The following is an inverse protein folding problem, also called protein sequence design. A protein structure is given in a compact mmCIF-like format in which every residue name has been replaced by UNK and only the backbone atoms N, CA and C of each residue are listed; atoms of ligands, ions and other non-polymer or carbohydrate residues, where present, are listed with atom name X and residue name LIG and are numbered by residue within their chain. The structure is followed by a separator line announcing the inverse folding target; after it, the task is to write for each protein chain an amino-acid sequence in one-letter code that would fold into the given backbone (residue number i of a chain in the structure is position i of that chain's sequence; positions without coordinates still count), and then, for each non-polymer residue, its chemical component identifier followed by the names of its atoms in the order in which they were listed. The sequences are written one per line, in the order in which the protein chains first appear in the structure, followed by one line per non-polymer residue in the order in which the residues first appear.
data_IF_161344756082
#
_entry.id   IF_161344756082
#
_cell.length_a   1.000
_cell.length_b   1.000
_cell.length_c   1.000
_cell.angle_alpha   90.00
_cell.angle_beta   90.00
_cell.angle_gamma   90.00
#
_symmetry.space_group_name_H-M   'P 1'
#
loop_
_entity.id
_entity.type
_entity.pdbx_description
1 polymer ?
#
# COMPACT_ATOMS: atom_id res chain seq x y z
N UNK A 1 -7.00 -7.54 -24.62
CA UNK A 1 -7.07 -7.25 -22.97
C UNK A 1 -7.20 -8.54 -22.61
N UNK A 2 -6.06 -8.89 -21.44
CA UNK A 2 -6.71 -10.08 -20.71
C UNK A 2 -7.74 -10.40 -20.09
N UNK A 3 -8.16 -11.41 -19.86
CA UNK A 3 -9.05 -11.43 -18.99
C UNK A 3 -9.03 -11.41 -17.25
N UNK A 4 -9.98 -10.33 -17.05
CA UNK A 4 -10.29 -9.86 -15.67
C UNK A 4 -9.81 -11.10 -14.23
N UNK A 5 -9.69 -11.45 -13.37
CA UNK A 5 -9.44 -12.06 -12.42
C UNK A 5 -11.04 -12.47 -11.87
N UNK A 6 -10.66 -14.21 -11.58
CA UNK A 6 -12.13 -14.83 -11.91
C UNK A 6 -12.61 -15.04 -9.76
N UNK A 7 -11.42 -15.40 -9.52
CA UNK A 7 -11.32 -15.86 -7.82
C UNK A 7 -11.30 -14.26 -7.00
N UNK A 8 -12.05 -14.84 -5.74
CA UNK A 8 -11.93 -12.92 -4.70
C UNK A 8 -9.90 -13.95 -4.10
N UNK A 9 -9.67 -13.03 -3.05
CA UNK A 9 -8.59 -13.05 -2.61
C UNK A 9 -8.62 -12.26 -1.32
N UNK A 10 -7.64 -12.54 -0.31
CA UNK A 10 -7.72 -11.89 1.03
C UNK A 10 -6.48 -12.24 0.89
N UNK A 11 -5.37 -10.93 1.93
CA UNK A 11 -4.29 -10.89 1.92
C UNK A 11 -4.13 -10.81 3.73
N UNK A 12 -3.23 -11.09 4.58
CA UNK A 12 -2.51 -10.61 5.81
C UNK A 12 -1.06 -10.21 5.23
N UNK A 13 -0.59 -8.90 5.26
CA UNK A 13 1.18 -8.54 5.26
C UNK A 13 1.02 -8.13 6.71
N UNK A 14 2.23 -8.75 7.25
CA UNK A 14 3.31 -8.18 7.90
C UNK A 14 4.21 -7.50 7.55
N UNK A 15 4.60 -6.50 7.75
CA UNK A 15 5.85 -5.78 7.64
C UNK A 15 6.60 -5.14 9.26
N UNK A 16 7.41 -4.62 9.51
CA UNK A 16 8.02 -4.13 10.86
C UNK A 16 8.49 -2.62 9.74
N UNK A 17 8.97 -1.85 11.49
CA UNK A 17 10.00 -0.96 11.30
C UNK A 17 11.06 -0.99 12.52
N UNK A 18 12.05 -0.88 11.55
CA UNK A 18 12.90 -0.95 13.21
C UNK A 18 13.48 0.84 12.90
N UNK A 19 13.76 1.86 14.07
CA UNK A 19 14.40 3.07 14.02
C UNK A 19 13.77 4.06 13.27
N UNK A 20 12.44 4.10 12.71
CA UNK A 20 11.60 4.46 11.86
C UNK A 20 10.78 4.92 12.24
N UNK A 21 9.87 6.00 11.21
CA UNK A 21 8.59 6.14 11.25
C UNK A 21 8.09 5.80 9.64
N UNK A 22 6.96 4.82 9.95
CA UNK A 22 6.29 4.44 9.21
C UNK A 22 4.80 4.65 8.38
N UNK A 23 4.50 5.63 9.29
CA UNK A 23 3.55 6.57 8.90
C UNK A 23 3.15 7.83 9.55
N UNK A 24 4.05 9.20 9.29
CA UNK A 24 3.83 10.55 10.13
C UNK A 24 2.44 10.91 9.94
N UNK A 25 1.58 11.13 10.90
CA UNK A 25 0.36 11.92 10.94
C UNK A 25 0.98 13.63 11.11
N UNK A 26 0.12 13.87 9.96
CA UNK A 26 0.57 15.65 9.58
C UNK A 26 0.08 16.60 10.98
N UNK A 27 -0.87 15.89 11.27
CA UNK A 27 -2.08 16.71 12.39
C UNK A 27 -1.12 16.84 13.90
N UNK A 28 -0.20 16.17 14.12
CA UNK A 28 0.45 15.50 15.00
C UNK A 28 2.79 15.74 14.95
N UNK A 29 2.46 16.87 14.41
CA UNK A 29 3.87 17.54 13.28
C UNK A 29 5.02 15.89 12.81
N UNK A 30 3.99 15.30 12.57
CA UNK A 30 4.76 14.21 11.48
C UNK A 30 5.01 12.96 12.46
N UNK A 31 4.89 13.14 14.05
CA UNK A 31 5.38 12.11 14.71
C UNK A 31 4.54 10.68 13.64
N UNK A 32 4.88 9.12 14.53
CA UNK A 32 4.30 8.24 13.75
C UNK A 32 2.80 7.99 14.53
N UNK A 33 2.29 7.67 13.48
CA UNK A 33 0.47 7.78 13.84
C UNK A 33 0.43 6.70 15.13
N UNK A 34 -0.79 6.80 16.17
CA UNK A 34 -0.62 6.21 17.51
C UNK A 34 -2.47 6.12 17.23
N UNK A 35 -3.24 4.85 17.58
CA UNK A 35 -4.52 4.87 18.08
C UNK A 35 -4.28 5.37 19.74
N UNK A 36 -5.25 6.51 20.07
CA UNK A 36 -5.28 6.93 21.37
C UNK A 36 -6.09 6.00 22.39
N UNK A 37 -6.76 4.85 21.86
CA UNK A 37 -7.07 4.26 22.61
C UNK A 37 -6.56 3.38 23.17
N UNK A 38 -5.64 2.49 22.30
CA UNK A 38 -4.55 0.69 23.08
C UNK A 38 -3.09 1.28 22.65
N UNK A 39 -2.79 2.87 22.05
CA UNK A 39 -1.24 2.95 22.03
C UNK A 39 -0.75 1.97 20.48
N UNK A 40 -1.44 1.60 19.54
CA UNK A 40 -1.26 0.45 19.00
C UNK A 40 -0.42 1.57 17.50
N UNK A 41 0.18 1.58 17.22
CA UNK A 41 0.89 2.29 16.04
C UNK A 41 -0.47 2.18 14.88
N UNK A 42 -0.24 3.13 14.20
CA UNK A 42 -1.22 3.00 12.65
C UNK A 42 -0.63 3.45 10.86
N UNK A 43 -0.92 2.59 10.16
CA UNK A 43 -0.64 2.91 9.14
C UNK A 43 -1.62 2.94 8.25
N UNK A 44 -1.75 4.20 7.53
CA UNK A 44 -3.28 4.68 7.04
C UNK A 44 -2.99 3.91 5.65
N UNK A 45 -4.29 3.20 4.92
CA UNK A 45 -4.62 2.41 3.39
C UNK A 45 -4.14 2.93 2.83
N UNK A 46 -3.70 4.52 2.57
CA UNK A 46 -3.62 5.26 1.54
C UNK A 46 -2.13 5.41 1.72
N UNK A 47 -1.60 5.06 2.32
CA UNK A 47 0.16 5.30 2.95
C UNK A 47 0.90 3.90 2.17
N UNK A 48 0.02 2.63 2.25
CA UNK A 48 0.49 1.47 1.58
C UNK A 48 0.19 1.36 0.44
N UNK A 49 -1.32 2.12 -0.06
CA UNK A 49 -1.46 2.11 -1.31
C UNK A 49 -0.47 2.92 -2.53
N UNK A 50 0.14 4.11 -1.68
CA UNK A 50 1.13 4.87 -1.95
C UNK A 50 2.60 4.27 -2.65
N UNK A 51 2.81 3.43 -1.50
CA UNK A 51 3.76 2.49 -1.79
C UNK A 51 4.13 1.27 -3.15
N UNK A 52 2.62 0.87 -2.98
CA UNK A 52 2.28 0.10 -4.08
C UNK A 52 2.24 0.72 -5.36
N UNK A 53 1.81 2.24 -5.54
CA UNK A 53 2.13 3.04 -6.59
C UNK A 53 3.58 3.26 -6.67
N UNK A 54 4.28 3.45 -6.07
CA UNK A 54 5.54 3.93 -6.29
C UNK A 54 6.20 2.59 -6.94
N UNK A 55 5.69 1.49 -6.44
CA UNK A 55 6.69 -0.01 -6.94
C UNK A 55 6.35 0.20 -8.31
N UNK A 56 5.35 0.05 -8.60
CA UNK A 56 4.28 -0.15 -9.86
C UNK A 56 5.03 0.73 -11.16
N UNK A 57 5.23 1.92 -10.52
CA UNK A 57 5.66 3.25 -11.60
C UNK A 57 6.64 2.60 -11.78
N UNK A 58 8.39 2.58 -10.23
CA UNK A 58 9.37 1.99 -11.10
C UNK A 58 9.42 0.58 -11.64
N UNK A 59 8.48 0.00 -11.81
CA UNK A 59 8.74 -1.68 -12.41
C UNK A 59 7.87 -1.30 -13.70
N UNK A 60 7.88 -0.40 -14.03
CA UNK A 60 7.62 0.41 -15.43
C UNK A 60 5.57 0.05 -15.99
N UNK A 61 5.15 0.23 -14.89
CA UNK A 61 3.38 0.52 -14.71
C UNK A 61 2.98 2.01 -15.08
N UNK A 62 2.25 2.30 -15.77
CA UNK A 62 1.49 3.48 -15.63
C UNK A 62 0.52 3.81 -14.02
N UNK A 63 0.80 4.93 -13.90
CA UNK A 63 -0.10 5.16 -12.45
C UNK A 63 -1.27 6.63 -13.15
N UNK A 64 -1.93 6.96 -12.30
CA UNK A 64 -2.99 7.86 -12.32
C UNK A 64 -1.95 9.04 -11.26
N UNK A 65 -2.21 8.65 -10.46
CA UNK A 65 -1.61 9.21 -9.15
C UNK A 65 -0.78 9.63 -8.64
N UNK A 66 0.01 10.61 -9.71
CA UNK A 66 1.80 11.11 -9.69
C UNK A 66 1.85 12.23 -8.55
N UNK A 67 3.33 12.65 -8.15
CA UNK A 67 3.65 13.40 -7.81
C UNK A 67 3.42 14.58 -8.67
N UNK A 68 3.09 15.38 -7.97
CA UNK A 68 3.26 16.78 -9.00
C UNK A 68 2.68 17.07 -10.22
N UNK A 69 1.53 16.25 -10.28
CA UNK A 69 0.89 16.24 -11.57
C UNK A 69 -0.60 16.80 -11.04
N UNK A 70 -1.43 17.15 -12.26
CA UNK A 70 -2.31 17.82 -12.07
C UNK A 70 -3.21 16.36 -12.79
N UNK A 71 -4.47 15.92 -11.54
CA UNK A 71 -5.25 14.67 -11.97
C UNK A 71 -5.84 14.90 -13.17
N UNK A 72 -6.49 16.11 -13.79
CA UNK A 72 -7.61 16.81 -14.68
C UNK A 72 -6.69 16.39 -16.22
N UNK A 73 -5.45 16.52 -16.06
CA UNK A 73 -4.69 16.27 -17.48
C UNK A 73 -4.69 15.01 -18.15
N UNK A 74 -4.50 13.76 -17.65
CA UNK A 74 -4.24 12.86 -17.82
C UNK A 74 -6.34 12.38 -17.84
N UNK A 75 -7.09 12.78 -17.43
CA UNK A 75 -8.56 12.78 -17.64
C UNK A 75 -9.29 13.33 -18.75
N UNK A 76 -8.35 14.57 -18.91
CA UNK A 76 -8.32 14.84 -20.43
C UNK A 76 -8.04 14.07 -21.83
N UNK A 77 -6.61 13.85 -21.26
CA UNK A 77 -6.05 13.24 -22.75
C UNK A 77 -6.97 11.36 -22.50
N UNK A 78 -7.51 11.20 -21.94
CA UNK A 78 -8.44 10.26 -22.05
C UNK A 78 -9.71 10.24 -22.89
N UNK A 79 -10.53 11.78 -23.09
CA UNK A 79 -11.23 11.96 -23.24
C UNK A 79 -11.01 11.95 -25.21
N UNK A 80 -9.40 12.38 -25.46
CA UNK A 80 -8.86 13.20 -26.65
C UNK A 80 -9.03 11.82 -27.43
N UNK A 81 -8.17 10.51 -26.51
CA UNK A 81 -8.13 9.11 -26.99
C UNK A 81 -9.49 8.37 -27.32
N UNK A 82 -10.54 8.86 -26.27
CA UNK A 82 -11.62 8.43 -26.77
C UNK A 82 -13.00 8.92 -27.52
N UNK A 83 -12.47 9.92 -28.89
CA UNK A 83 -13.29 10.52 -29.51
C UNK A 83 -13.50 11.78 -29.05
N UNK A 84 -12.60 12.46 -28.74
CA UNK A 84 -12.60 14.16 -28.23
C UNK A 84 -13.46 14.53 -26.90
N UNK A 85 -13.24 15.83 -26.23
CA UNK A 85 -13.75 16.57 -25.11
C UNK A 85 -14.51 17.57 -25.57
N UNK A 86 -15.89 17.64 -26.13
CA UNK A 86 -16.96 18.44 -27.10
C UNK A 86 -17.57 19.75 -25.75
N UNK A 87 -16.92 19.45 -24.75
CA UNK A 87 -17.47 20.37 -23.44
C UNK A 87 -18.52 20.09 -23.01
N UNK A 88 -19.31 19.17 -23.60
CA UNK A 88 -20.54 18.58 -23.04
C UNK A 88 -20.22 16.74 -22.65
N UNK A 89 -20.75 16.93 -21.28
CA UNK A 89 -20.47 15.28 -20.62
C UNK A 89 -21.85 14.42 -20.93
N UNK A 90 -21.94 13.54 -22.40
CA UNK A 90 -22.83 12.67 -22.08
C UNK A 90 -22.06 11.54 -21.39
N UNK A 91 -23.34 10.58 -20.92
CA UNK A 91 -23.13 9.34 -20.32
C UNK A 91 -21.77 8.12 -20.84
N UNK A 92 -22.24 8.18 -22.38
CA UNK A 92 -21.31 7.14 -23.36
C UNK A 92 -19.82 7.78 -23.12
N UNK A 93 -19.46 9.19 -23.58
CA UNK A 93 -18.43 9.66 -23.29
C UNK A 93 -17.37 9.49 -22.20
N UNK A 94 -18.16 10.07 -21.00
CA UNK A 94 -17.67 9.22 -19.76
C UNK A 94 -17.61 8.44 -19.74
N UNK A 95 -18.31 7.43 -20.19
CA UNK A 95 -17.95 5.82 -19.85
C UNK A 95 -16.82 5.28 -20.82
N UNK A 96 -16.91 5.67 -22.21
CA UNK A 96 -15.72 5.31 -23.20
C UNK A 96 -14.37 6.15 -22.43
N UNK A 97 -13.80 7.54 -21.78
CA UNK A 97 -12.88 7.84 -21.00
C UNK A 97 -12.81 7.16 -19.84
N UNK A 98 -13.70 6.53 -18.99
CA UNK A 98 -13.59 5.91 -18.15
C UNK A 98 -12.79 4.51 -18.27
N UNK A 99 -12.99 3.42 -19.20
CA UNK A 99 -12.84 2.40 -19.89
C UNK A 99 -11.12 2.87 -19.89
N UNK A 100 -10.75 3.86 -20.60
CA UNK A 100 -9.40 4.03 -21.17
C UNK A 100 -8.87 4.06 -20.16
N UNK A 101 -9.15 5.19 -18.83
CA UNK A 101 -8.43 5.35 -17.46
C UNK A 101 -8.26 3.76 -17.17
N UNK A 102 -9.34 3.04 -16.83
CA UNK A 102 -8.81 1.65 -16.65
C UNK A 102 -7.72 0.63 -17.13
N UNK A 103 -8.26 0.93 -18.90
CA UNK A 103 -7.49 0.09 -19.39
C UNK A 103 -5.68 0.97 -19.19
N UNK A 104 -5.75 2.17 -19.22
CA UNK A 104 -3.94 2.40 -18.95
C UNK A 104 -3.62 2.43 -18.03
N UNK A 105 -4.02 2.78 -16.90
CA UNK A 105 -3.69 3.27 -15.39
C UNK A 105 -3.57 1.79 -14.54
N UNK A 106 -2.80 1.29 -13.67
CA UNK A 106 -2.64 0.12 -12.97
C UNK A 106 -3.55 0.34 -11.85
N UNK A 107 -3.00 1.91 -11.19
CA UNK A 107 -3.96 2.48 -10.30
C UNK A 107 -5.29 2.39 -9.81
N UNK A 108 -5.81 3.00 -11.25
CA UNK A 108 -7.13 2.78 -11.40
C UNK A 108 -7.81 1.89 -11.19
N UNK A 109 -7.38 0.88 -11.78
CA UNK A 109 -7.88 -0.71 -12.21
C UNK A 109 -7.67 -1.59 -10.76
N UNK A 110 -6.80 -1.48 -10.05
CA UNK A 110 -6.52 -1.93 -9.12
C UNK A 110 -7.28 -1.66 -7.96
N UNK A 111 -7.08 -0.21 -7.46
CA UNK A 111 -7.62 0.51 -6.33
C UNK A 111 -9.05 1.42 -6.69
N UNK A 112 -8.96 1.83 -7.87
CA UNK A 112 -10.22 2.65 -8.15
C UNK A 112 -9.92 4.11 -7.85
N UNK A 113 -10.37 4.97 -8.76
CA UNK A 113 -10.46 6.30 -8.73
C UNK A 113 -11.39 7.72 -8.65
N UNK A 114 -11.55 8.68 -8.07
CA UNK A 114 -12.53 9.47 -8.31
C UNK A 114 -11.79 10.57 -9.36
N UNK A 115 -12.41 10.41 -10.89
CA UNK A 115 -12.34 11.00 -11.75
C UNK A 115 -13.01 12.18 -12.37
N UNK A 116 -14.58 12.43 -11.42
CA UNK A 116 -15.46 13.37 -12.09
C UNK A 116 -15.64 14.82 -11.93
N UNK A 117 -13.72 15.42 -11.74
CA UNK A 117 -13.50 16.88 -11.76
C UNK A 117 -13.04 16.78 -13.61
N UNK A 118 -12.92 18.31 -13.55
CA UNK A 118 -12.56 18.77 -15.17
C UNK A 118 -13.74 18.19 -16.13
N UNK A 119 -13.17 17.49 -16.96
CA UNK A 119 -13.59 16.68 -18.67
C UNK A 119 -14.41 15.35 -18.12
N UNK A 120 -14.23 15.27 -16.50
CA UNK A 120 -14.88 14.16 -16.04
C UNK A 120 -15.26 12.83 -16.65
N UNK A 121 -14.42 11.53 -16.16
CA UNK A 121 -14.42 10.34 -16.16
C UNK A 121 -15.16 9.61 -15.46
N UNK A 122 -15.67 10.20 -14.54
CA UNK A 122 -16.96 9.40 -13.57
C UNK A 122 -16.24 8.56 -12.42
N UNK A 123 -16.36 7.79 -11.99
CA UNK A 123 -15.67 7.65 -11.03
C UNK A 123 -15.59 5.64 -11.35
N UNK A 124 -14.70 4.81 -10.48
CA UNK A 124 -14.75 3.46 -10.34
C UNK A 124 -14.38 3.30 -8.95
N UNK A 125 -14.71 1.69 -8.17
CA UNK A 125 -14.04 0.88 -7.01
C UNK A 125 -13.37 0.40 -8.07
N UNK A 126 -12.13 -0.06 -7.22
CA UNK A 126 -11.04 -0.80 -7.60
C UNK A 126 -11.76 -2.07 -6.48
N UNK A 127 -11.21 -3.58 -7.45
CA UNK A 127 -11.25 -4.14 -6.53
C UNK A 127 -10.49 -4.72 -5.25
N UNK A 128 -9.04 -4.02 -5.52
CA UNK A 128 -8.48 -4.15 -4.10
C UNK A 128 -8.62 -3.14 -3.02
N UNK A 129 -8.95 -3.40 -1.92
CA UNK A 129 -9.24 -2.46 -1.01
C UNK A 129 -8.07 -3.03 0.36
N UNK A 130 -7.48 -2.24 1.02
CA UNK A 130 -6.75 -2.48 2.28
C UNK A 130 -7.48 -1.19 3.23
N UNK A 131 -7.23 -1.95 4.76
CA UNK A 131 -7.45 -1.18 5.94
C UNK A 131 -6.39 -0.59 6.54
N UNK A 132 -6.54 0.17 7.25
CA UNK A 132 -5.56 0.61 8.30
C UNK A 132 -4.78 -0.87 8.69
N UNK A 133 -3.42 -0.81 8.86
CA UNK A 133 -2.10 -1.70 9.67
C UNK A 133 -2.09 -1.28 10.49
N UNK A 134 -2.16 -1.68 12.55
CA UNK A 134 -2.30 -1.48 13.16
C UNK A 134 -1.09 -2.81 13.22
N UNK A 135 0.07 -2.37 14.61
CA UNK A 135 1.15 -2.78 15.16
C UNK A 135 0.44 -4.04 15.89
N UNK A 136 1.07 -5.27 16.57
CA UNK A 136 0.56 -6.15 17.19
C UNK A 136 0.53 -5.73 18.73
N UNK A 137 1.54 -4.70 19.03
CA UNK A 137 2.02 -4.06 20.38
C UNK A 137 1.58 -2.74 19.97
N UNK A 138 1.45 -1.86 21.18
CA UNK A 138 1.69 -0.61 21.20
C UNK A 138 3.05 0.09 21.40
N UNK A 139 3.12 0.60 20.25
CA UNK A 139 4.29 1.60 19.87
C UNK A 139 4.25 2.55 21.11
N UNK A 140 6.00 2.97 21.23
CA UNK A 140 6.39 4.39 21.20
C UNK A 140 7.51 5.25 20.47
N UNK A 141 6.57 6.36 20.13
CA UNK A 141 7.18 7.28 19.51
C UNK A 141 8.20 8.19 20.28
N UNK A 142 9.29 8.14 19.75
CA UNK A 142 10.37 8.85 20.47
C UNK A 142 10.78 10.38 19.67
N UNK A 143 11.39 11.40 20.28
CA UNK A 143 11.56 13.02 19.46
C UNK A 143 13.47 12.83 19.58
N UNK A 144 14.10 12.31 18.60
CA UNK A 144 15.60 12.76 19.00
C UNK A 144 16.13 13.89 18.42
N UNK A 145 16.65 14.98 19.02
CA UNK A 145 16.77 16.07 18.83
C UNK A 145 18.28 15.78 17.93
N UNK A 146 18.12 16.32 16.26
CA UNK A 146 19.22 16.16 15.54
C UNK A 146 19.66 18.02 15.17
N UNK A 147 20.83 18.45 14.88
CA UNK A 147 21.46 19.27 14.31
C UNK A 147 22.11 19.30 12.96
N UNK A 148 21.38 20.19 11.77
CA UNK A 148 21.93 20.40 11.09
C UNK A 148 23.16 21.14 11.14
N UNK A 149 24.49 21.21 10.35
CA UNK A 149 25.65 21.83 10.76
C UNK A 149 25.44 23.41 9.60
N UNK A 150 24.23 23.45 8.89
CA UNK A 150 23.98 24.69 8.71
C UNK A 150 22.65 25.49 8.49
N UNK A 151 22.83 26.81 8.03
CA UNK A 151 21.36 27.13 8.44
C UNK A 151 20.91 27.45 6.68
N UNK A 152 19.37 27.34 6.91
CA UNK A 152 18.97 27.88 6.35
C UNK A 152 17.88 28.91 5.68
N UNK A 153 18.54 30.31 5.92
CA UNK A 153 17.75 31.68 6.39
C UNK A 153 17.50 31.73 5.43
N UNK A 154 15.87 32.74 5.27
CA UNK A 154 15.76 33.27 4.06
C UNK A 154 15.91 34.82 4.39
N UNK A 155 17.34 34.97 4.03
CA UNK A 155 18.08 36.27 4.83
C UNK A 155 17.15 37.44 3.93
N UNK A 156 16.21 38.29 4.63
CA UNK A 156 15.66 39.47 3.96
C UNK A 156 16.69 40.72 3.05
N UNK A 157 15.88 41.03 2.23
CA UNK A 157 16.52 41.59 1.13
C UNK A 157 18.32 41.67 0.37
N UNK A 158 18.36 40.03 0.67
CA UNK A 158 19.59 39.65 0.05
C UNK A 158 19.42 39.69 -1.15
N UNK A 159 20.10 40.24 -2.29
CA UNK A 159 19.48 40.05 -4.21
C UNK A 159 21.05 39.46 -4.69
N UNK A 160 22.02 39.52 -3.84
CA UNK A 160 23.40 38.84 -4.26
C UNK A 160 23.99 37.97 -3.63
N UNK A 161 24.85 37.13 -3.82
CA UNK A 161 25.39 36.48 -3.31
C UNK A 161 26.19 37.51 -2.30
N UNK A 162 26.62 38.30 -2.62
CA UNK A 162 28.01 39.33 -1.53
C UNK A 162 26.77 40.10 -0.35
N UNK A 163 25.57 39.85 -0.69
CA UNK A 163 24.46 40.07 0.54
C UNK A 163 24.16 38.91 1.61
N UNK A 164 24.43 37.88 0.83
CA UNK A 164 24.13 36.74 1.74
C UNK A 164 25.95 35.81 2.63
N UNK A 165 27.05 36.81 1.79
CA UNK A 165 28.11 36.71 2.62
C UNK A 165 28.72 37.47 3.47
N UNK A 166 27.91 38.81 3.26
CA UNK A 166 27.97 39.41 4.14
C UNK A 166 27.09 39.07 5.67
N UNK A 167 26.16 38.88 5.39
CA UNK A 167 24.78 38.50 6.39
C UNK A 167 25.92 37.08 7.23
N UNK A 168 26.31 35.90 6.06
CA UNK A 168 27.04 35.30 7.28
C UNK A 168 28.01 35.13 7.75
N UNK A 169 29.12 36.26 7.67
CA UNK A 169 30.20 37.19 8.27
C UNK A 169 30.10 37.72 9.82
N UNK A 170 28.56 37.82 9.82
CA UNK A 170 27.81 38.47 10.97
C UNK A 170 27.61 37.87 11.64
N UNK A 171 27.19 37.02 11.49
CA UNK A 171 26.74 35.57 12.54
C UNK A 171 27.77 34.71 12.84
N UNK A 172 27.31 34.87 14.74
CA UNK A 172 28.33 33.48 15.16
C UNK A 172 28.07 32.41 14.86
N UNK A 173 28.81 31.89 14.90
CA UNK A 173 28.95 30.33 13.93
C UNK A 173 27.84 29.51 15.14
N UNK A 174 27.77 29.37 15.81
CA UNK A 174 26.32 28.55 16.69
C UNK A 174 24.97 29.19 16.22
N UNK A 175 24.88 30.34 15.78
CA UNK A 175 23.29 30.33 14.73
C UNK A 175 23.55 30.36 13.30
N UNK A 176 24.31 29.71 12.90
CA UNK A 176 24.60 28.92 11.69
C UNK A 176 24.48 27.57 11.33
N UNK A 177 24.05 27.23 12.70
CA UNK A 177 23.55 26.00 12.94
C UNK A 177 21.80 26.26 12.96
N UNK A 178 21.00 24.54 12.52
CA UNK A 178 19.42 24.72 13.00
C UNK A 178 19.65 23.15 13.79
N UNK A 179 18.14 23.45 14.68
CA UNK A 179 17.86 22.07 15.39
C UNK A 179 16.74 21.66 14.77
N UNK A 180 16.92 19.97 13.98
CA UNK A 180 15.72 19.79 13.87
C UNK A 180 15.11 18.29 14.88
N UNK A 181 13.77 18.03 14.63
CA UNK A 181 13.48 16.74 15.18
C UNK A 181 13.43 15.17 14.68
N UNK A 182 13.70 14.10 14.87
CA UNK A 182 12.81 13.36 14.55
C UNK A 182 12.32 12.18 15.23
N UNK A 183 11.19 12.17 14.90
CA UNK A 183 10.18 11.30 15.60
C UNK A 183 10.22 10.23 15.01
N UNK A 184 10.25 8.76 15.22
CA UNK A 184 10.49 7.73 15.12
C UNK A 184 10.29 6.30 16.12
N UNK A 185 10.00 5.22 16.07
CA UNK A 185 9.66 4.35 16.83
C UNK A 185 11.01 3.41 16.70
N UNK A 186 11.40 2.94 17.97
CA UNK A 186 12.19 1.76 17.58
C UNK A 186 11.92 0.26 17.04
N UNK A 187 10.89 0.04 17.36
CA UNK A 187 10.18 -1.13 16.54
C UNK A 187 9.09 -1.52 16.44
N UNK A 188 8.43 -1.72 15.42
CA UNK A 188 7.14 -2.36 15.54
C UNK A 188 6.78 -2.85 14.51
N UNK A 189 6.17 -4.30 14.97
CA UNK A 189 5.52 -5.22 13.71
C UNK A 189 4.12 -4.92 13.03
N UNK A 190 3.73 -4.45 12.04
CA UNK A 190 2.55 -4.36 12.19
C UNK A 190 1.67 -5.07 11.34
N UNK A 191 0.34 -5.68 10.86
CA UNK A 191 -0.58 -6.16 9.90
C UNK A 191 -1.39 -5.14 9.60
N UNK A 192 -1.54 -5.66 8.23
CA UNK A 192 -2.42 -5.04 7.35
C UNK A 192 -3.05 -6.26 6.35
N UNK A 193 -4.61 -5.94 6.51
CA UNK A 193 -5.79 -6.74 5.77
C UNK A 193 -6.33 -6.20 4.20
N UNK A 194 -6.12 -7.16 3.64
CA UNK A 194 -6.05 -6.80 2.21
C UNK A 194 -7.57 -8.07 1.39
N UNK A 195 -8.24 -7.07 0.32
CA UNK A 195 -9.12 -7.74 0.05
C UNK A 195 -9.19 -7.81 -1.54
N UNK A 196 -9.45 -8.63 -2.47
CA UNK A 196 -9.11 -8.46 -3.63
C UNK A 196 -11.03 -9.17 -4.30
N UNK A 197 -11.62 -8.31 -4.79
CA UNK A 197 -12.99 -8.81 -5.29
C UNK A 197 -12.52 -9.17 -6.61
N UNK A 198 -13.10 -10.30 -6.89
CA UNK A 198 -13.35 -10.88 -8.13
C UNK A 198 -14.69 -10.10 -9.20
N UNK A 199 -15.56 -9.61 -8.60
CA UNK A 199 -17.09 -8.79 -9.04
C UNK A 199 -16.38 -7.35 -9.60
N UNK A 200 -15.89 -7.27 -8.31
CA UNK A 200 -15.47 -5.06 -8.87
C UNK A 200 -14.18 -5.71 -10.19
N UNK A 201 -13.07 -6.63 -10.38
CA UNK A 201 -12.18 -6.94 -11.32
C UNK A 201 -13.07 -6.93 -12.61
N UNK A 202 -14.23 -7.43 -12.57
CA UNK A 202 -14.85 -7.28 -14.31
C UNK A 202 -15.11 -5.93 -14.54
N UNK A 203 -15.39 -4.62 -14.01
CA UNK A 203 -15.95 -3.36 -14.21
C UNK A 203 -14.41 -2.41 -14.31
N UNK A 204 -13.11 -3.13 -14.10
CA UNK A 204 -12.09 -2.55 -13.94
C UNK A 204 -11.04 -2.68 -15.19
N UNK A 205 -11.04 -4.52 -15.95
CA UNK A 205 -10.45 -5.44 -16.04
C UNK A 205 -9.36 -5.74 -15.48
N UNK A 206 -9.35 -5.79 -13.96
CA UNK A 206 -8.07 -6.16 -13.04
C UNK A 206 -7.77 -7.43 -13.34
N UNK A 207 -6.37 -7.96 -13.88
CA UNK A 207 -6.18 -9.14 -14.79
C UNK A 207 -5.24 -10.15 -14.00
N UNK A 208 -4.81 -11.33 -14.01
CA UNK A 208 -4.01 -12.31 -12.99
C UNK A 208 -2.40 -11.26 -13.37
N UNK A 209 -1.94 -10.86 -14.08
CA UNK A 209 -0.70 -9.95 -14.27
C UNK A 209 -0.78 -8.83 -13.10
N UNK A 210 -1.87 -7.86 -13.34
CA UNK A 210 -1.91 -7.04 -12.34
C UNK A 210 -2.29 -8.09 -11.13
N UNK A 211 -2.57 -8.52 -10.48
CA UNK A 211 -2.33 -9.36 -9.18
C UNK A 211 -0.76 -9.78 -9.06
N UNK A 212 -0.25 -10.24 -9.74
CA UNK A 212 1.34 -10.58 -9.76
C UNK A 212 1.73 -9.20 -9.55
N UNK A 213 1.95 -8.19 -10.29
CA UNK A 213 2.40 -6.91 -9.93
C UNK A 213 1.96 -6.62 -8.59
N UNK A 214 0.76 -6.77 -7.97
CA UNK A 214 0.27 -6.06 -6.87
C UNK A 214 1.13 -6.87 -5.25
N UNK A 215 1.22 -8.60 -5.75
CA UNK A 215 2.04 -9.20 -5.10
C UNK A 215 3.13 -9.15 -4.70
N UNK A 216 3.96 -9.10 -6.08
CA UNK A 216 5.27 -8.32 -5.94
C UNK A 216 5.57 -6.84 -5.16
N UNK A 217 4.40 -6.36 -5.58
CA UNK A 217 4.95 -4.69 -4.77
C UNK A 217 4.37 -4.74 -3.47
N UNK A 218 3.67 -5.79 -3.03
CA UNK A 218 3.41 -6.07 -1.48
C UNK A 218 4.93 -6.79 -0.88
N UNK A 219 5.26 -7.51 -1.68
CA UNK A 219 6.54 -7.94 -0.90
C UNK A 219 7.85 -6.68 -1.50
N UNK A 220 7.74 -6.39 -2.35
CA UNK A 220 9.37 -5.26 -2.42
C UNK A 220 9.07 -4.13 -2.10
N UNK A 221 8.14 -3.24 -1.76
CA UNK A 221 7.68 -2.22 -1.61
C UNK A 221 8.40 -0.87 -0.43
N UNK A 222 8.75 -1.56 0.26
CA UNK A 222 9.62 -0.72 1.33
C UNK A 222 11.40 -1.09 0.70
N UNK A 223 11.67 -1.98 -0.12
CA UNK A 223 13.20 -1.91 -0.16
C UNK A 223 13.13 -0.74 -1.69
N UNK A 224 12.19 -0.23 -2.18
CA UNK A 224 12.41 1.23 -3.02
C UNK A 224 12.05 1.98 -2.39
N UNK A 225 11.56 2.29 -0.66
CA UNK A 225 10.94 3.46 -0.14
C UNK A 225 11.57 4.48 0.66
N UNK A 226 13.10 3.76 0.80
CA UNK A 226 13.81 4.36 1.52
C UNK A 226 14.22 5.68 1.66
N UNK A 227 13.90 6.11 3.04
CA UNK A 227 14.30 7.64 3.48
C UNK A 227 14.82 7.79 4.53
N UNK A 228 15.38 8.83 5.13
CA UNK A 228 16.19 9.11 6.49
C UNK A 228 14.97 9.57 7.18
N UNK A 229 14.17 9.28 7.03
CA UNK A 229 12.89 9.81 8.42
C UNK A 229 11.95 7.94 8.21
N UNK A 230 12.40 6.95 7.48
CA UNK A 230 11.31 5.92 7.37
C UNK A 230 12.03 4.55 8.21
N UNK A 231 13.66 5.29 8.43
CA UNK A 231 14.36 3.78 9.27
C UNK A 231 14.62 2.34 7.89
N UNK A 232 14.92 1.62 8.69
CA UNK A 232 14.46 0.13 8.04
C UNK A 232 13.14 -0.72 8.45
N UNK A 233 12.50 -0.15 7.37
CA UNK A 233 11.11 -1.21 6.87
C UNK A 233 11.51 -2.62 6.13
N UNK A 234 10.68 -3.22 6.20
CA UNK A 234 10.46 -4.37 5.27
C UNK A 234 9.47 -5.21 5.67
N UNK A 235 9.00 -5.66 4.67
CA UNK A 235 7.85 -6.76 4.42
C UNK A 235 8.40 -8.12 5.28
N UNK A 236 7.70 -8.75 5.59
CA UNK A 236 8.24 -9.98 6.62
C UNK A 236 7.50 -11.16 6.17
N UNK A 237 6.00 -11.28 6.29
CA UNK A 237 5.46 -12.63 5.58
C UNK A 237 3.78 -11.84 5.03
N UNK A 238 3.68 -12.15 3.89
CA UNK A 238 2.42 -12.18 3.16
C UNK A 238 1.73 -13.45 2.70
N UNK A 239 0.71 -13.26 3.51
CA UNK A 239 -0.43 -14.55 2.97
C UNK A 239 -1.84 -14.01 2.09
N UNK A 240 -1.41 -15.37 1.36
CA UNK A 240 -2.66 -14.89 0.23
C UNK A 240 -3.92 -15.90 0.62
N UNK A 241 -4.93 -15.95 0.45
CA UNK A 241 -6.07 -16.59 0.39
C UNK A 241 -6.79 -16.36 -1.25
N UNK A 242 -7.18 -17.85 -1.52
CA UNK A 242 -7.70 -17.96 -2.91
C UNK A 242 -8.83 -18.44 -2.49
N UNK A 243 -10.04 -18.27 -3.02
CA UNK A 243 -11.19 -18.54 -2.84
C UNK A 243 -11.18 -19.80 -4.32
N UNK A 244 -12.03 -21.13 -4.21
CA UNK A 244 -11.49 -21.82 -5.22
C UNK A 244 -12.88 -22.97 -5.66
N UNK A 245 -13.52 -22.90 -4.27
CA UNK A 245 -15.14 -23.56 -4.76
C UNK A 245 -14.89 -25.16 -3.50
N UNK A 246 -16.41 -25.13 -3.33
CA UNK A 246 -16.24 -26.12 -1.93
C UNK A 246 -16.43 -27.56 -3.03
N UNK A 247 -16.88 -27.64 -3.65
CA UNK A 247 -17.76 -29.14 -4.70
C UNK A 247 -16.49 -29.94 -5.74
N UNK A 248 -16.27 -30.72 -5.39
CA UNK A 248 -15.26 -31.82 -6.76
C UNK A 248 -16.25 -31.95 -8.26
N UNK A 249 -17.70 -31.68 -8.04
CA UNK A 249 -18.59 -32.20 -8.78
C UNK A 249 -19.68 -31.47 -9.32
N UNK A 250 -19.06 -30.13 -8.67
CA UNK A 250 -20.15 -28.73 -9.30
C UNK A 250 -19.15 -27.68 -9.73
N UNK A 251 -18.81 -27.84 -11.39
CA UNK A 251 -17.85 -26.34 -11.56
C UNK A 251 -19.01 -25.37 -11.86
N UNK A 252 -19.94 -25.19 -12.03
CA UNK A 252 -20.91 -23.66 -11.84
C UNK A 252 -20.71 -23.09 -10.39
N UNK A 253 -21.17 -24.30 -9.50
CA UNK A 253 -21.23 -23.86 -7.70
C UNK A 253 -20.23 -23.19 -7.59
N UNK A 254 -18.80 -23.58 -8.22
CA UNK A 254 -17.55 -23.59 -7.81
C UNK A 254 -16.85 -22.50 -8.50
N UNK A 255 -17.62 -21.29 -9.62
CA UNK A 255 -17.26 -20.49 -10.24
C UNK A 255 -17.76 -19.23 -9.18
N UNK A 256 -19.00 -19.18 -8.91
CA UNK A 256 -19.89 -18.47 -8.04
C UNK A 256 -19.16 -18.23 -6.90
N UNK A 257 -19.07 -19.29 -6.11
CA UNK A 257 -18.14 -19.50 -4.98
C UNK A 257 -16.78 -19.23 -5.05
N UNK A 258 -15.95 -18.95 -5.89
CA UNK A 258 -14.21 -18.59 -6.28
C UNK A 258 -14.63 -17.02 -6.65
N UNK A 259 -15.98 -16.68 -7.25
CA UNK A 259 -15.87 -15.30 -7.50
C UNK A 259 -16.25 -14.48 -6.19
N UNK A 260 -17.49 -14.85 -5.15
CA UNK A 260 -17.81 -14.41 -4.40
C UNK A 260 -17.26 -14.20 -2.75
N UNK A 261 -16.70 -15.80 -2.86
CA UNK A 261 -16.31 -16.21 -1.86
C UNK A 261 -16.71 -17.58 -1.07
N UNK A 262 -16.04 -18.37 -0.63
CA UNK A 262 -16.02 -19.57 0.06
C UNK A 262 -16.17 -19.51 1.59
N UNK A 263 -15.24 -18.40 2.19
CA UNK A 263 -15.43 -18.41 3.86
C UNK A 263 -15.50 -16.42 3.96
N UNK A 264 -16.64 -16.48 4.99
CA UNK A 264 -15.97 -14.90 5.95
C UNK A 264 -14.28 -14.58 5.89
N UNK A 265 -14.19 -12.99 5.12
CA UNK A 265 -12.94 -12.88 5.42
C UNK A 265 -12.49 -12.96 6.74
N UNK A 266 -13.35 -12.61 7.63
CA UNK A 266 -12.75 -12.91 9.57
C UNK A 266 -11.98 -13.50 9.82
N UNK A 267 -12.41 -14.81 9.22
CA UNK A 267 -12.00 -16.17 9.40
C UNK A 267 -10.44 -16.60 9.02
N UNK A 268 -10.06 -15.53 8.36
CA UNK A 268 -8.76 -15.65 7.01
C UNK A 268 -8.36 -14.76 7.61
N UNK A 269 -8.68 -13.63 8.16
CA UNK A 269 -7.88 -12.64 8.13
C UNK A 269 -7.32 -12.29 10.00
N UNK A 270 -8.53 -12.94 10.76
CA UNK A 270 -8.14 -12.48 11.94
C UNK A 270 -7.51 -13.92 12.72
N UNK A 271 -6.16 -12.65 13.48
CA UNK A 271 -5.20 -13.55 14.16
C UNK A 271 -5.67 -14.80 15.26
N UNK A 272 -5.23 -16.19 15.25
CA UNK A 272 -5.49 -16.92 16.02
C UNK A 272 -7.01 -18.25 14.84
N UNK A 273 -7.24 -17.42 14.01
CA UNK A 273 -7.98 -18.48 12.65
C UNK A 273 -6.83 -19.60 11.94
N UNK A 274 -6.33 -18.11 10.97
CA UNK A 274 -5.80 -19.42 10.31
C UNK A 274 -4.22 -19.00 10.64
N UNK A 275 -3.63 -18.23 10.52
CA UNK A 275 -2.57 -17.62 10.93
C UNK A 275 -2.50 -16.85 12.49
N UNK A 276 -1.49 -17.24 13.31
CA UNK A 276 -1.29 -17.20 14.87
C UNK A 276 -0.23 -16.58 14.54
N UNK A 277 -0.13 -15.74 15.54
CA UNK A 277 1.25 -14.62 16.23
C UNK A 277 1.34 -14.87 17.81
N UNK A 278 2.25 -14.87 18.31
CA UNK A 278 3.08 -14.61 19.23
C UNK A 278 3.71 -14.06 19.46
N UNK A 279 4.36 -13.30 20.59
CA UNK A 279 5.72 -13.05 21.44
C UNK A 279 6.36 -13.93 21.72
N UNK A 280 7.50 -14.08 21.58
CA UNK A 280 8.60 -15.37 22.59
C UNK A 280 8.85 -14.40 24.03
N UNK A 281 8.47 -13.95 24.11
CA UNK A 281 9.30 -13.17 25.80
C UNK A 281 8.57 -11.80 25.74
N UNK A 282 7.45 -11.83 26.60
CA UNK A 282 6.61 -11.10 27.10
C UNK A 282 6.97 -10.04 28.31
N UNK A 283 8.18 -10.40 28.89
CA UNK A 283 8.78 -9.34 29.88
C UNK A 283 9.17 -8.08 29.61
N UNK A 284 9.96 -8.22 28.01
CA UNK A 284 11.02 -7.17 27.24
C UNK A 284 9.45 -6.04 25.71
N UNK A 285 9.98 -5.74 25.46
CA UNK A 285 9.48 -4.12 24.11
C UNK A 285 10.26 -5.59 23.24
N UNK A 286 9.66 -6.09 22.34
CA UNK A 286 9.96 -5.97 21.23
C UNK A 286 10.88 -5.06 20.15
N UNK A 287 11.86 -5.88 19.92
CA UNK A 287 13.00 -4.96 19.23
C UNK A 287 13.08 -5.27 17.51
N UNK A 288 12.97 -6.67 17.28
CA UNK A 288 13.25 -7.48 15.88
C UNK A 288 11.78 -8.47 15.50
N UNK A 289 12.00 -8.75 14.33
CA UNK A 289 10.78 -9.75 13.90
C UNK A 289 11.19 -11.01 14.59
N UNK A 290 12.72 -11.69 15.20
CA UNK A 290 12.70 -12.70 15.87
C UNK A 290 12.03 -13.07 17.14
N UNK A 291 11.30 -11.89 17.46
CA UNK A 291 11.36 -11.69 19.05
C UNK A 291 9.58 -12.24 18.85
N UNK A 292 9.30 -12.34 17.70
CA UNK A 292 8.07 -12.85 17.45
C UNK A 292 7.78 -14.27 16.84
N UNK A 293 6.72 -15.28 16.81
CA UNK A 293 6.45 -16.42 16.08
C UNK A 293 5.01 -15.91 15.09
N UNK A 294 5.35 -16.59 14.08
CA UNK A 294 4.35 -15.99 13.39
C UNK A 294 4.09 -17.23 12.22
N UNK A 295 2.60 -18.41 12.56
CA UNK A 295 2.48 -19.12 11.79
C UNK A 295 1.20 -19.25 11.60
N UNK A 296 1.28 -20.16 10.10
CA UNK A 296 -0.29 -20.47 9.23
C UNK A 296 -0.69 -21.93 10.07
N UNK A 297 -1.95 -22.01 10.31
CA UNK A 297 -2.30 -23.39 10.66
C UNK A 297 -3.08 -24.46 9.31
N UNK A 298 -2.72 -24.92 8.47
CA UNK A 298 -3.43 -25.60 7.24
C UNK A 298 -4.61 -26.03 7.94
N UNK A 299 -4.49 -26.69 8.60
CA UNK A 299 -5.69 -26.98 9.15
C UNK A 299 -6.98 -26.50 9.46
N UNK A 300 -6.38 -25.00 9.95
CA UNK A 300 -8.00 -24.03 9.93
C UNK A 300 -8.14 -23.54 9.23
N UNK A 301 -7.38 -24.13 7.65
CA UNK A 301 -8.11 -23.16 6.35
C UNK A 301 -9.23 -23.81 6.06
N UNK A 302 -10.25 -22.63 5.96
CA UNK A 302 -11.95 -23.26 5.69
C UNK A 302 -11.85 -24.15 4.25
N UNK A 303 -12.77 -25.04 4.26
CA UNK A 303 -12.51 -25.26 2.58
C UNK A 303 -13.24 -24.75 1.43
N UNK A 304 -12.58 -25.16 0.53
CA UNK A 304 -12.65 -24.42 -0.70
C UNK A 304 -12.09 -23.21 -0.92
N UNK A 305 -10.88 -22.97 0.50
CA UNK A 305 -9.95 -21.65 0.21
C UNK A 305 -8.49 -22.65 -0.18
N UNK A 306 -7.29 -21.79 -0.64
CA UNK A 306 -6.26 -21.93 -0.96
C UNK A 306 -4.92 -20.95 -0.10
N UNK A 307 -4.15 -21.39 0.08
CA UNK A 307 -3.23 -20.21 0.84
C UNK A 307 -1.66 -20.55 0.16
N UNK A 308 -1.28 -19.00 -0.02
CA UNK A 308 -0.05 -19.10 -0.11
C UNK A 308 0.40 -18.39 1.13
N UNK A 309 1.74 -18.56 1.27
CA UNK A 309 3.04 -17.63 2.08
C UNK A 309 3.92 -17.50 1.28
N UNK A 310 4.74 -16.33 1.12
CA UNK A 310 5.67 -15.54 1.32
C UNK A 310 5.98 -14.51 1.91
N UNK A 311 7.78 -15.00 1.97
CA UNK A 311 8.61 -14.05 2.99
C UNK A 311 9.68 -13.07 2.11
N UNK A 312 9.66 -13.83 1.03
CA UNK A 312 10.16 -13.05 -0.28
C UNK A 312 9.45 -13.37 -1.78
N UNK A 313 9.91 -12.22 -2.34
CA UNK A 313 8.94 -12.56 -3.79
C UNK A 313 9.59 -13.66 -4.56
N UNK A 314 8.10 -14.63 -4.74
CA UNK A 314 9.04 -16.02 -5.76
C UNK A 314 7.90 -16.09 -6.85
N UNK A 315 8.58 -15.80 -7.85
CA UNK A 315 7.67 -15.46 -8.98
C UNK A 315 6.80 -17.05 -9.36
N UNK A 316 7.89 -17.92 -9.32
CA UNK A 316 7.35 -19.48 -9.98
C UNK A 316 6.68 -19.89 -9.16
N UNK A 317 6.70 -19.66 -7.23
CA UNK A 317 5.89 -20.24 -6.73
C UNK A 317 4.37 -19.60 -7.10
N UNK A 318 4.25 -18.12 -7.29
CA UNK A 318 3.69 -17.68 -7.39
C UNK A 318 2.69 -18.02 -8.57
N UNK A 319 3.12 -18.71 -9.57
CA UNK A 319 2.77 -18.90 -11.00
C UNK A 319 1.93 -20.20 -10.35
N UNK A 320 3.10 -21.27 -9.87
CA UNK A 320 2.23 -22.53 -9.70
C UNK A 320 1.16 -22.42 -8.84
N UNK A 321 1.37 -22.04 -7.95
CA UNK A 321 -0.10 -21.34 -6.75
C UNK A 321 -1.39 -20.88 -7.70
N UNK A 322 -0.90 -19.81 -8.67
CA UNK A 322 -1.94 -18.98 -8.95
C UNK A 322 -2.85 -20.57 -9.84
N UNK A 323 -1.57 -21.09 -10.91
CA UNK A 323 -2.49 -21.95 -12.01
C UNK A 323 -2.78 -23.24 -11.68
N UNK A 324 -3.39 -23.65 -10.14
CA UNK A 324 -3.75 -24.68 -9.59
C UNK A 324 -3.18 -25.97 -9.64
N UNK A 325 -1.63 -25.87 -9.87
CA UNK A 325 -1.18 -27.06 -9.64
C UNK A 325 -0.39 -27.11 -8.56
N UNK A 326 -0.67 -28.22 -7.58
CA UNK A 326 -0.70 -28.61 -6.45
C UNK A 326 0.21 -27.76 -5.42
N UNK A 327 -0.20 -27.21 -4.13
CA UNK A 327 0.62 -27.10 -3.19
C UNK A 327 -0.40 -27.37 -1.97
#
# INVERSE_FOLDING_TARGET
MSQPIQNRYEFLLFFDVQDGNPNGDPDSGNAPRVDPEDGHGLVSDVALKRRIRNYAQAAGAPIFVQHGTNLNRPIFEAHEKTGGFTGVKTKDKVEAARRWMCAHFYDVRTFGAVMSTGANAGQVRGPVQITFARSLDPIFPAEFSITRGAVAEDVKNAKTLEDYLKWEALQPEDKLRTMGRKSQVSYGLYLAKGFVSAHLAQGTGFSPADLKLLVEALLNMYDHDRSASKGLMATRRLFLFQHVGTDPHNAEQNKRQAMLGCAPAHRLLDLGQVVSVRRLDESKPPRRFADYEVKADPQKLPKGVRMLELNQWDEERFDVWLGGAHA
#
